data_IF_971836513042
#
_entry.id   IF_971836513042
#
_cell.length_a   1.000
_cell.length_b   1.000
_cell.length_c   1.000
_cell.angle_alpha   90.00
_cell.angle_beta   90.00
_cell.angle_gamma   90.00
#
_symmetry.space_group_name_H-M   'P 1'
#
loop_
_entity.id
_entity.type
_entity.pdbx_description
1 polymer ?
#
# COMPACT_ATOMS: atom_id res chain seq x y z
N UNK A 1 -4.43 3.99 14.47
CA UNK A 1 -5.43 2.29 14.00
C UNK A 1 -6.37 3.58 13.05
N UNK A 2 -6.62 2.77 11.79
CA UNK A 2 -7.46 2.91 11.03
C UNK A 2 -8.53 1.61 10.84
N UNK A 3 -9.21 1.35 11.19
CA UNK A 3 -10.52 0.63 10.64
C UNK A 3 -10.83 0.30 9.35
N UNK A 4 -10.85 -0.43 8.63
CA UNK A 4 -11.65 -0.63 7.15
C UNK A 4 -12.94 -1.07 6.90
N UNK A 5 -13.94 -0.59 5.96
CA UNK A 5 -15.04 -1.52 6.02
C UNK A 5 -15.55 -2.83 6.21
N UNK A 6 -14.19 -3.03 5.53
CA UNK A 6 -14.14 -4.42 5.29
C UNK A 6 -13.54 -5.72 6.66
N UNK A 7 -12.66 -4.87 7.27
CA UNK A 7 -12.59 -5.02 8.82
C UNK A 7 -11.03 -5.11 8.81
N UNK A 8 -10.25 -5.01 7.62
CA UNK A 8 -8.88 -4.87 7.83
C UNK A 8 -8.45 -3.81 9.12
N UNK A 9 -7.59 -3.70 9.61
CA UNK A 9 -6.94 -2.78 10.45
C UNK A 9 -5.56 -2.74 9.69
N UNK A 10 -5.43 -1.07 9.29
CA UNK A 10 -4.16 -0.39 9.29
C UNK A 10 -3.52 0.23 10.40
N UNK A 11 -2.65 0.16 10.75
CA UNK A 11 -1.83 0.95 12.01
C UNK A 11 -0.41 2.10 10.94
N UNK A 12 -0.57 3.06 11.18
CA UNK A 12 0.01 4.07 10.92
C UNK A 12 1.10 4.71 12.07
N UNK A 13 2.40 4.80 11.73
CA UNK A 13 3.01 5.80 12.77
C UNK A 13 4.10 6.44 11.69
N UNK A 14 3.68 7.49 12.67
CA UNK A 14 4.53 8.70 12.42
C UNK A 14 5.72 9.20 13.11
N UNK A 15 7.17 9.20 12.99
CA UNK A 15 8.43 9.35 14.19
C UNK A 15 9.28 10.29 13.22
N UNK A 16 9.43 11.67 12.91
CA UNK A 16 10.48 12.26 12.79
C UNK A 16 11.48 12.66 13.32
N UNK A 17 11.23 12.12 14.57
CA UNK A 17 12.04 13.39 15.88
C UNK A 17 13.00 12.36 16.55
N UNK A 18 12.36 10.84 16.51
CA UNK A 18 13.17 10.17 17.21
C UNK A 18 14.96 9.26 16.55
N UNK A 19 15.68 9.51 17.11
CA UNK A 19 17.06 9.60 16.54
C UNK A 19 17.17 7.40 15.87
N UNK A 20 16.70 6.95 14.68
CA UNK A 20 17.08 6.04 14.57
C UNK A 20 16.96 5.73 12.51
N UNK A 21 18.05 4.29 12.48
CA UNK A 21 18.08 4.00 10.78
C UNK A 21 16.51 4.12 10.22
N UNK A 22 16.86 4.66 9.36
CA UNK A 22 15.62 4.48 7.76
C UNK A 22 15.09 3.28 7.99
N UNK A 23 13.42 3.70 8.21
CA UNK A 23 12.95 2.60 8.27
C UNK A 23 11.07 2.85 8.12
N UNK A 24 10.92 2.29 7.28
CA UNK A 24 9.75 2.14 6.79
C UNK A 24 8.59 1.57 7.32
N UNK A 25 9.14 0.74 8.54
CA UNK A 25 8.26 0.01 9.21
C UNK A 25 6.90 -0.61 8.65
N UNK A 26 7.58 -1.13 7.40
CA UNK A 26 6.15 -1.59 6.11
C UNK A 26 6.07 -3.35 6.78
N UNK A 27 4.62 -3.65 7.00
CA UNK A 27 4.52 -4.69 7.40
C UNK A 27 2.80 -5.54 6.52
N UNK A 28 2.56 -6.42 6.17
CA UNK A 28 1.15 -6.85 5.64
C UNK A 28 1.16 -8.17 6.22
N UNK A 29 0.25 -8.37 7.22
CA UNK A 29 -0.48 -9.47 7.53
C UNK A 29 -1.71 -9.72 7.01
N UNK A 30 -1.86 -11.28 6.58
CA UNK A 30 -3.15 -12.13 6.44
C UNK A 30 -2.98 -13.07 7.66
N UNK A 31 -4.28 -13.47 7.11
CA UNK A 31 -5.02 -15.07 7.88
C UNK A 31 -3.82 -16.32 7.65
N UNK A 32 -3.00 -16.26 6.17
CA UNK A 32 -2.30 -17.48 6.04
C UNK A 32 -1.00 -16.98 6.01
N UNK A 33 -0.45 -16.15 5.76
CA UNK A 33 0.95 -15.29 6.33
C UNK A 33 1.33 -13.84 6.53
N UNK A 34 2.75 -13.58 6.62
CA UNK A 34 3.48 -12.08 7.20
C UNK A 34 4.37 -12.05 6.54
N UNK A 35 4.62 -10.27 5.44
CA UNK A 35 5.62 -9.84 4.73
C UNK A 35 5.95 -8.95 5.67
N UNK A 36 7.42 -8.50 5.88
CA UNK A 36 7.64 -7.47 6.32
C UNK A 36 9.18 -7.24 5.85
N UNK A 37 8.86 -5.66 5.84
CA UNK A 37 10.17 -5.31 4.47
C UNK A 37 11.55 -4.90 5.57
N UNK A 38 11.14 -4.56 6.87
CA UNK A 38 12.50 -4.00 8.06
C UNK A 38 12.55 -5.96 8.29
N UNK A 39 14.31 -5.98 7.48
CA UNK A 39 15.24 -7.38 8.00
C UNK A 39 14.29 -8.70 6.55
N UNK A 40 13.70 -8.17 5.26
CA UNK A 40 13.45 -8.37 4.33
C UNK A 40 13.03 -10.07 5.07
N UNK A 41 11.96 -9.99 5.30
CA UNK A 41 11.35 -11.51 6.36
C UNK A 41 9.83 -11.71 5.34
N UNK A 42 9.70 -13.08 5.05
CA UNK A 42 8.29 -13.77 5.16
C UNK A 42 8.30 -14.74 6.08
N UNK A 43 7.14 -15.26 6.22
CA UNK A 43 6.22 -16.29 6.83
C UNK A 43 4.81 -16.66 6.06
N UNK A 44 4.86 -17.91 5.69
CA UNK A 44 3.82 -18.35 4.98
C UNK A 44 3.34 -19.38 5.72
N UNK A 45 1.96 -19.93 6.25
CA UNK A 45 1.60 -20.90 7.03
C UNK A 45 1.74 -22.11 6.22
N UNK A 46 1.50 -23.07 6.35
CA UNK A 46 1.50 -24.32 6.33
C UNK A 46 3.13 -24.66 5.24
N UNK A 47 3.81 -23.88 4.98
CA UNK A 47 4.75 -23.72 3.85
C UNK A 47 6.17 -23.41 4.87
N UNK A 48 6.10 -22.55 5.41
CA UNK A 48 7.31 -21.55 6.53
C UNK A 48 7.43 -22.87 7.35
N UNK A 49 8.85 -23.29 8.33
CA UNK A 49 9.14 -23.84 8.97
C UNK A 49 8.41 -23.18 10.57
N UNK A 50 7.41 -24.19 11.13
CA UNK A 50 7.14 -23.20 12.55
C UNK A 50 7.84 -22.14 13.17
N UNK A 51 7.57 -21.10 13.94
CA UNK A 51 8.85 -19.83 14.27
C UNK A 51 9.61 -19.74 13.90
N UNK A 52 9.67 -19.42 12.40
CA UNK A 52 10.86 -19.41 12.16
C UNK A 52 10.85 -18.71 10.72
N UNK A 53 11.40 -17.13 10.51
CA UNK A 53 11.15 -16.76 9.19
C UNK A 53 12.20 -17.07 7.85
N UNK A 54 11.48 -17.10 7.03
CA UNK A 54 11.92 -17.30 5.71
C UNK A 54 12.75 -16.03 5.13
N UNK A 55 13.43 -15.59 4.48
CA UNK A 55 14.05 -14.66 3.41
C UNK A 55 13.01 -14.36 2.93
N UNK A 56 12.74 -13.39 2.13
CA UNK A 56 11.57 -12.75 1.51
C UNK A 56 12.16 -12.55 -0.24
N UNK A 57 13.30 -12.23 -0.04
CA UNK A 57 13.96 -12.29 -1.70
C UNK A 57 13.55 -13.72 -2.59
N UNK A 58 13.23 -15.02 -2.47
CA UNK A 58 13.25 -16.29 -3.30
C UNK A 58 11.69 -16.12 -3.73
N UNK A 59 10.64 -15.21 -2.29
CA UNK A 59 9.29 -15.29 -2.75
C UNK A 59 9.10 -14.20 -3.75
N UNK A 60 9.91 -12.58 -3.30
CA UNK A 60 9.34 -12.01 -4.73
C UNK A 60 9.99 -12.26 -6.11
N UNK A 61 11.18 -12.88 -5.81
CA UNK A 61 11.79 -13.60 -7.50
C UNK A 61 10.31 -14.22 -8.13
N UNK A 62 9.31 -14.88 -7.18
CA UNK A 62 8.92 -16.05 -7.74
C UNK A 62 7.15 -15.01 -7.92
N UNK A 63 6.74 -14.54 -7.21
CA UNK A 63 5.27 -13.78 -6.69
C UNK A 63 5.54 -12.28 -7.14
N UNK A 64 6.52 -11.78 -7.65
CA UNK A 64 6.66 -9.85 -7.74
C UNK A 64 5.75 -9.92 -8.82
N UNK A 65 5.12 -8.24 -8.64
CA UNK A 65 4.09 -7.96 -9.45
C UNK A 65 5.24 -8.10 -10.86
N UNK A 66 3.52 -8.01 -11.84
CA UNK A 66 3.97 -8.25 -13.05
C UNK A 66 4.48 -7.10 -13.86
N UNK A 67 4.14 -6.04 -13.17
CA UNK A 67 4.77 -4.43 -13.69
C UNK A 67 6.35 -4.53 -13.44
N UNK A 68 6.61 -5.11 -12.37
CA UNK A 68 8.09 -4.92 -12.11
C UNK A 68 8.94 -6.15 -13.00
N UNK A 69 8.12 -7.20 -13.33
CA UNK A 69 9.17 -8.20 -14.08
C UNK A 69 8.67 -7.48 -15.36
N UNK A 70 8.02 -6.99 -15.58
CA UNK A 70 7.62 -6.22 -17.75
C UNK A 70 8.94 -4.76 -17.40
N UNK A 71 8.57 -4.25 -16.70
CA UNK A 71 9.39 -2.77 -16.81
C UNK A 71 10.48 -2.17 -15.76
N UNK A 72 10.79 -3.13 -14.60
CA UNK A 72 11.88 -2.98 -13.67
C UNK A 72 12.96 -2.44 -14.01
N UNK A 73 13.22 -3.38 -15.17
CA UNK A 73 14.77 -2.27 -15.68
C UNK A 73 14.55 -0.69 -16.41
N UNK A 74 13.15 -0.52 -16.76
CA UNK A 74 13.00 0.64 -17.67
C UNK A 74 12.58 1.81 -16.13
N UNK A 75 12.42 1.29 -14.91
CA UNK A 75 12.22 1.78 -13.57
C UNK A 75 13.30 2.31 -12.90
N UNK A 76 14.63 1.31 -13.37
CA UNK A 76 16.17 1.97 -12.84
C UNK A 76 16.61 3.51 -13.32
N UNK A 77 16.62 4.01 -11.83
CA UNK A 77 17.08 5.49 -11.88
C UNK A 77 16.33 6.86 -11.74
N UNK A 78 14.31 5.80 -12.04
CA UNK A 78 13.30 7.23 -11.31
C UNK A 78 13.57 6.73 -9.91
N UNK A 79 12.69 7.97 -9.40
CA UNK A 79 12.81 7.95 -8.02
C UNK A 79 12.28 7.18 -7.16
N UNK A 80 12.48 7.15 -5.73
CA UNK A 80 11.44 5.85 -4.95
C UNK A 80 11.79 4.94 -5.16
N UNK A 81 12.80 4.29 -5.69
CA UNK A 81 13.15 2.85 -5.85
C UNK A 81 12.70 2.55 -7.16
N UNK A 82 12.39 3.40 -8.05
CA UNK A 82 11.89 2.97 -9.65
C UNK A 82 10.62 3.22 -9.54
N UNK A 83 9.72 3.17 -8.06
CA UNK A 83 8.10 3.96 -8.06
C UNK A 83 7.66 4.46 -8.81
N UNK A 84 8.01 6.04 -9.00
CA UNK A 84 7.70 7.33 -9.89
C UNK A 84 7.51 6.61 -11.66
N UNK A 85 8.53 5.84 -12.22
CA UNK A 85 8.36 5.45 -13.28
C UNK A 85 6.89 4.78 -13.44
N UNK A 86 6.26 3.93 -12.36
CA UNK A 86 4.97 3.16 -12.27
C UNK A 86 3.99 3.73 -12.18
N UNK A 87 3.81 4.99 -11.25
CA UNK A 87 3.25 5.88 -11.08
C UNK A 87 2.79 6.67 -12.34
N UNK A 88 4.02 7.65 -13.12
CA UNK A 88 4.14 8.13 -14.29
C UNK A 88 2.95 7.69 -15.21
N UNK A 89 3.48 6.03 -15.63
CA UNK A 89 3.65 5.16 -16.97
C UNK A 89 1.72 5.32 -16.34
N UNK A 90 1.88 4.89 -15.47
CA UNK A 90 -0.04 4.78 -15.45
C UNK A 90 -0.71 5.35 -15.73
N UNK A 91 -0.77 6.91 -15.13
CA UNK A 91 -1.18 8.20 -15.54
C UNK A 91 -1.37 8.33 -17.08
N UNK A 92 -0.14 8.23 -17.69
CA UNK A 92 0.47 8.43 -19.03
C UNK A 92 -0.67 7.76 -20.09
N UNK A 93 -0.86 6.47 -19.64
CA UNK A 93 -1.24 5.19 -20.31
C UNK A 93 -2.67 5.15 -20.07
N UNK A 94 -3.07 5.62 -19.43
CA UNK A 94 -4.65 5.81 -18.86
C UNK A 94 -5.29 7.57 -19.64
N UNK A 95 -4.53 8.25 -19.58
CA UNK A 95 -4.94 9.19 -20.74
C UNK A 95 -4.47 9.16 -22.06
N UNK A 96 -3.79 8.26 -22.71
CA UNK A 96 -3.22 7.78 -23.93
C UNK A 96 -4.63 6.32 -24.48
N UNK A 97 -5.11 6.17 -23.99
CA UNK A 97 -6.11 4.76 -23.69
C UNK A 97 -7.66 5.61 -23.38
N UNK A 98 -7.55 6.55 -22.86
CA UNK A 98 -9.27 7.65 -22.37
C UNK A 98 -9.55 6.44 -21.13
N UNK A 99 -9.11 5.89 -20.66
CA UNK A 99 -9.68 5.23 -19.48
C UNK A 99 -9.33 5.34 -17.95
N UNK A 100 -9.70 5.41 -17.21
CA UNK A 100 -9.59 5.75 -16.01
C UNK A 100 -8.41 5.71 -14.97
N UNK A 101 -7.60 6.11 -14.93
CA UNK A 101 -6.44 5.82 -13.70
C UNK A 101 -6.64 4.81 -12.94
N UNK A 102 -5.78 3.72 -12.25
CA UNK A 102 -5.61 2.90 -11.50
C UNK A 102 -6.27 3.48 -10.31
N UNK A 103 -5.73 4.67 -9.84
CA UNK A 103 -5.78 5.48 -8.54
C UNK A 103 -6.15 7.01 -9.01
N UNK A 104 -7.70 6.89 -8.70
CA UNK A 104 -8.55 8.22 -8.91
C UNK A 104 -8.07 9.87 -7.30
N UNK A 105 -9.34 10.57 -7.88
CA UNK A 105 -8.96 11.91 -7.16
C UNK A 105 -9.79 11.26 -5.55
N UNK A 106 -10.51 10.52 -5.80
CA UNK A 106 -11.46 9.72 -4.19
C UNK A 106 -10.42 9.06 -3.42
N UNK A 107 -9.40 8.40 -4.01
CA UNK A 107 -8.03 7.42 -3.47
C UNK A 107 -7.35 8.47 -2.88
N UNK A 108 -6.52 9.58 -3.63
CA UNK A 108 -5.96 10.73 -3.11
C UNK A 108 -7.00 11.42 -2.20
N UNK A 109 -7.91 12.00 -2.27
CA UNK A 109 -8.77 12.86 -0.82
C UNK A 109 -8.75 11.57 -0.08
N UNK A 110 -8.71 10.60 0.17
CA UNK A 110 -8.89 9.39 1.11
C UNK A 110 -7.64 9.69 2.30
N UNK A 111 -6.79 9.10 1.07
CA UNK A 111 -5.34 9.06 1.61
C UNK A 111 -4.71 10.49 2.62
N UNK A 112 -5.54 11.53 1.86
CA UNK A 112 -4.70 12.75 2.73
C UNK A 112 -5.97 13.16 3.76
N UNK A 113 -6.91 12.58 3.93
CA UNK A 113 -7.79 12.90 5.28
C UNK A 113 -7.17 11.85 6.43
N UNK A 114 -6.14 10.95 6.49
CA UNK A 114 -5.64 10.69 7.51
C UNK A 114 -4.54 11.67 8.18
N UNK A 115 -3.79 12.73 7.72
CA UNK A 115 -3.30 13.31 8.47
C UNK A 115 -4.10 14.25 9.57
N UNK A 116 -5.40 14.96 8.75
CA UNK A 116 -5.88 15.87 9.96
C UNK A 116 -6.65 15.33 10.60
N UNK A 117 -7.75 14.07 10.09
CA UNK A 117 -8.32 13.42 10.98
C UNK A 117 -7.47 12.75 12.10
N UNK A 118 -6.32 12.44 12.07
CA UNK A 118 -5.14 11.88 13.35
C UNK A 118 -4.93 13.13 14.27
N UNK A 119 -4.95 14.28 13.59
CA UNK A 119 -4.79 15.86 14.61
C UNK A 119 -6.00 15.86 15.12
N UNK A 120 -7.13 15.45 14.60
CA UNK A 120 -8.34 15.79 15.56
C UNK A 120 -8.67 14.62 16.62
N UNK A 121 -8.01 13.42 16.04
CA UNK A 121 -7.95 12.54 17.19
C UNK A 121 -7.31 12.96 18.00
N UNK A 122 -6.01 13.35 18.17
CA UNK A 122 -5.00 13.61 19.01
C UNK A 122 -5.61 15.37 20.14
N UNK A 123 -6.30 15.91 19.83
CA UNK A 123 -6.89 17.26 19.60
C UNK A 123 -7.82 16.51 20.91
N UNK A 124 -8.71 15.69 20.83
CA UNK A 124 -9.83 14.99 21.37
C UNK A 124 -9.72 13.57 22.23
N UNK A 125 -7.83 13.58 22.85
CA UNK A 125 -7.60 12.96 23.44
C UNK A 125 -7.65 11.32 22.98
N UNK A 126 -7.33 11.40 21.71
CA UNK A 126 -7.74 9.99 21.11
C UNK A 126 -9.14 9.30 20.47
N UNK A 127 -10.09 10.05 20.87
CA UNK A 127 -11.28 10.14 20.35
C UNK A 127 -11.13 9.53 19.09
N UNK A 128 -12.32 8.45 18.69
CA UNK A 128 -12.39 7.97 17.20
C UNK A 128 -12.88 8.93 15.87
N UNK A 129 -12.10 9.59 14.81
CA UNK A 129 -12.79 10.35 14.01
C UNK A 129 -13.55 9.52 13.08
N UNK A 130 -15.07 10.37 12.50
CA UNK A 130 -15.61 9.56 11.33
C UNK A 130 -14.98 9.97 9.92
N UNK A 131 -14.80 8.79 9.26
CA UNK A 131 -14.29 8.85 7.96
C UNK A 131 -15.05 9.35 6.77
N UNK A 132 -14.45 10.58 6.34
CA UNK A 132 -15.64 11.28 5.07
C UNK A 132 -15.89 10.19 3.77
N UNK A 133 -17.10 10.15 3.68
CA UNK A 133 -17.14 9.83 2.39
C UNK A 133 -17.21 10.57 1.19
N UNK A 134 -16.16 10.74 0.33
CA UNK A 134 -15.83 11.45 -0.36
C UNK A 134 -16.54 11.06 -1.97
N UNK A 135 -17.11 9.83 -1.77
CA UNK A 135 -17.74 9.57 -3.29
C UNK A 135 -19.20 9.74 -2.92
N UNK A 136 -19.88 9.85 -1.75
CA UNK A 136 -21.08 9.89 -1.52
C UNK A 136 -21.84 8.46 -2.15
N UNK A 137 -21.28 7.70 -0.83
CA UNK A 137 -21.47 5.96 -1.39
C UNK A 137 -21.15 5.34 -2.59
N UNK A 138 -20.66 6.00 -3.39
CA UNK A 138 -20.44 5.24 -5.00
C UNK A 138 -19.21 3.87 -4.36
N UNK A 139 -18.26 3.97 -3.26
CA UNK A 139 -17.49 3.13 -2.70
C UNK A 139 -17.88 2.12 -3.18
N UNK A 140 -19.24 1.79 -2.48
CA UNK A 140 -19.93 0.44 -2.27
C UNK A 140 -20.06 -0.52 -3.63
N UNK A 141 -20.10 0.07 -4.60
CA UNK A 141 -20.47 -0.32 -5.92
C UNK A 141 -19.16 -0.45 -6.76
N UNK A 142 -18.19 0.55 -6.13
CA UNK A 142 -16.86 0.95 -6.85
C UNK A 142 -16.64 -0.53 -7.49
N UNK A 143 -15.93 -1.12 -8.77
CA UNK A 143 -15.25 -2.47 -8.85
C UNK A 143 -13.89 -2.29 -8.31
N UNK A 144 -13.33 -2.93 -7.76
CA UNK A 144 -12.07 -3.29 -7.19
C UNK A 144 -11.07 -3.43 -8.41
N UNK A 145 -10.31 -2.33 -8.09
CA UNK A 145 -8.99 -2.56 -9.39
C UNK A 145 -8.05 -3.75 -9.31
N UNK A 146 -8.28 -4.82 -10.38
CA UNK A 146 -7.52 -5.87 -10.03
C UNK A 146 -5.87 -5.33 -10.51
N UNK A 147 -5.18 -5.14 -9.55
CA UNK A 147 -3.89 -4.98 -9.86
C UNK A 147 -3.02 -5.88 -9.96
N UNK A 148 -3.19 -7.19 -10.97
CA UNK A 148 -2.51 -8.38 -11.22
C UNK A 148 -3.07 -7.89 -12.66
N UNK A 149 -4.22 -8.05 -13.09
CA UNK A 149 -4.92 -8.23 -14.34
C UNK A 149 -5.22 -6.85 -15.19
N UNK A 150 -5.68 -5.89 -14.18
CA UNK A 150 -5.75 -4.44 -14.74
C UNK A 150 -4.58 -3.69 -15.28
N UNK A 151 -3.29 -4.34 -14.26
CA UNK A 151 -2.27 -3.35 -14.68
C UNK A 151 -1.52 -3.64 -15.99
N UNK A 152 -1.50 -1.75 -16.46
CA UNK A 152 -0.71 -1.77 -17.42
C UNK A 152 0.55 -0.09 -16.98
#
# INVERSE_FOLDING_TARGET
TIETANGETIIVTHDCNSPRPYSLGFRVQGSEGLWEVDGSRMYVEGVSKPHRWDEAKPWLEKYDHPLWKKYGEYAQGSGHGGMDFFVLNAFVESAKQNIAPPLDAYDAAAWSAITPLSELSIENNGEPQNFPDFTRGLWVTRKPYDWIKDAH
#
